data_IF_090872240810
#
_entry.id   IF_090872240810
#
_cell.length_a   1.000
_cell.length_b   1.000
_cell.length_c   1.000
_cell.angle_alpha   90.00
_cell.angle_beta   90.00
_cell.angle_gamma   90.00
#
_symmetry.space_group_name_H-M   'P 1'
#
loop_
_entity.id
_entity.type
_entity.pdbx_description
1 polymer ?
#
# COMPACT_ATOMS: atom_id res chain seq x y z
N UNK A 1 6.70 -4.25 4.96
CA UNK A 1 5.61 -4.27 5.69
C UNK A 1 5.25 -5.81 6.16
N UNK A 2 5.03 -6.59 6.07
CA UNK A 2 4.70 -8.09 5.63
C UNK A 2 5.44 -9.10 6.01
N UNK A 3 6.57 -8.83 5.70
CA UNK A 3 7.58 -9.81 5.55
C UNK A 3 8.60 -9.50 7.32
N UNK A 4 8.41 -8.35 7.22
CA UNK A 4 8.89 -7.50 8.86
C UNK A 4 8.38 -7.86 9.68
N UNK A 5 7.01 -8.03 9.40
CA UNK A 5 5.99 -8.15 10.55
C UNK A 5 6.15 -9.95 10.76
N UNK A 6 5.97 -10.71 9.85
CA UNK A 6 6.32 -12.40 9.81
C UNK A 6 7.50 -12.42 10.43
N UNK A 7 8.63 -11.58 10.90
CA UNK A 7 10.02 -11.85 11.19
C UNK A 7 11.01 -12.53 10.03
N UNK A 8 10.63 -12.55 8.84
CA UNK A 8 11.72 -13.27 7.23
C UNK A 8 11.99 -12.49 7.15
N UNK A 9 13.77 -13.20 7.16
CA UNK A 9 14.98 -12.27 6.55
C UNK A 9 14.43 -12.40 5.22
N UNK A 10 15.18 -11.40 4.34
CA UNK A 10 15.12 -11.65 2.87
C UNK A 10 16.18 -10.62 2.95
N UNK A 11 17.28 -11.00 1.52
CA UNK A 11 17.97 -10.02 0.92
C UNK A 11 17.38 -8.95 -0.02
N UNK A 12 17.32 -7.79 0.39
CA UNK A 12 16.54 -6.98 -0.36
C UNK A 12 17.72 -6.46 -0.68
N UNK A 13 16.92 -6.42 -2.56
CA UNK A 13 17.77 -5.82 -3.55
C UNK A 13 17.42 -4.48 -4.02
N UNK A 14 17.43 -3.51 -3.66
CA UNK A 14 16.57 -2.36 -3.96
C UNK A 14 16.94 -1.63 -5.35
N UNK A 15 16.25 -1.71 -6.02
CA UNK A 15 16.63 -1.22 -7.86
C UNK A 15 15.78 0.19 -8.36
N UNK A 16 16.59 0.61 -9.07
CA UNK A 16 15.79 1.94 -10.14
C UNK A 16 14.79 1.48 -11.09
N UNK A 17 13.42 1.73 -10.97
CA UNK A 17 12.52 1.49 -11.75
C UNK A 17 13.03 1.92 -13.48
N UNK A 18 13.46 2.83 -13.78
CA UNK A 18 14.19 3.33 -14.75
C UNK A 18 15.29 2.38 -15.82
N UNK A 19 16.22 1.57 -14.99
CA UNK A 19 16.94 0.94 -14.97
C UNK A 19 17.19 -0.10 -14.37
N UNK A 20 16.07 -1.65 -14.75
CA UNK A 20 15.50 -2.76 -13.77
C UNK A 20 16.80 -3.68 -14.38
N UNK A 21 17.53 -4.05 -13.23
CA UNK A 21 18.24 -5.36 -12.99
C UNK A 21 17.75 -6.23 -14.41
N UNK A 22 18.92 -7.27 -15.08
CA UNK A 22 18.53 -8.34 -16.17
C UNK A 22 18.13 -9.26 -15.43
N UNK A 23 18.62 -9.63 -14.38
CA UNK A 23 18.08 -10.91 -13.09
C UNK A 23 16.82 -10.51 -12.61
N UNK A 24 16.17 -9.17 -12.48
CA UNK A 24 14.48 -9.39 -12.10
C UNK A 24 13.94 -9.56 -13.10
N UNK A 25 14.60 -8.74 -14.46
CA UNK A 25 13.52 -8.94 -15.59
C UNK A 25 13.48 -10.59 -16.10
N UNK A 26 14.30 -11.62 -16.05
CA UNK A 26 14.24 -12.84 -16.26
C UNK A 26 13.32 -13.87 -15.05
N UNK A 27 13.08 -13.32 -14.23
CA UNK A 27 12.05 -13.92 -12.74
C UNK A 27 10.60 -13.04 -13.09
N UNK A 28 10.43 -12.06 -13.16
CA UNK A 28 9.21 -11.45 -13.47
C UNK A 28 9.19 -10.47 -14.91
N UNK A 29 8.52 -11.13 -15.88
CA UNK A 29 8.89 -10.22 -17.08
C UNK A 29 8.21 -9.04 -17.07
N UNK A 30 6.75 -8.97 -16.51
CA UNK A 30 5.86 -7.95 -15.98
C UNK A 30 7.04 -7.04 -15.97
N UNK A 31 8.04 -6.89 -15.36
CA UNK A 31 9.15 -6.11 -14.64
C UNK A 31 8.35 -5.05 -13.73
N UNK A 32 7.53 -5.13 -13.10
CA UNK A 32 6.92 -4.77 -11.92
C UNK A 32 7.09 -5.01 -10.51
N UNK A 33 7.76 -4.02 -9.49
CA UNK A 33 7.66 -4.31 -8.53
C UNK A 33 6.88 -4.22 -7.54
N UNK A 34 6.57 -5.32 -5.90
CA UNK A 34 8.05 -6.14 -5.71
C UNK A 34 7.97 -7.00 -6.21
N UNK A 35 9.30 -8.28 -6.30
CA UNK A 35 9.12 -9.55 -6.28
C UNK A 35 10.01 -10.36 -5.56
N UNK A 36 9.04 -11.41 -4.92
CA UNK A 36 9.72 -12.46 -4.10
C UNK A 36 10.02 -13.15 -4.74
N UNK A 37 11.40 -14.10 -4.58
CA UNK A 37 12.28 -15.41 -4.69
C UNK A 37 12.10 -16.23 -4.03
N UNK A 38 11.67 -17.32 -3.83
CA UNK A 38 11.91 -18.35 -2.48
C UNK A 38 12.25 -19.46 -2.96
N UNK A 39 13.71 -19.90 -3.31
CA UNK A 39 13.68 -20.94 -3.83
C UNK A 39 13.28 -21.13 -5.54
N UNK A 40 12.19 -22.32 -5.99
CA UNK A 40 11.58 -21.80 -7.21
C UNK A 40 10.65 -21.15 -7.56
N UNK A 41 10.02 -20.65 -6.13
CA UNK A 41 8.76 -19.46 -5.90
C UNK A 41 8.90 -18.48 -6.62
N UNK A 42 8.29 -18.04 -7.27
CA UNK A 42 8.32 -16.27 -8.03
C UNK A 42 6.95 -16.11 -7.20
N UNK A 43 6.60 -14.61 -6.54
CA UNK A 43 5.53 -13.78 -6.04
C UNK A 43 6.04 -12.25 -6.85
N UNK A 44 5.00 -12.08 -7.72
CA UNK A 44 4.95 -10.47 -8.35
C UNK A 44 4.32 -9.61 -8.04
N UNK A 45 3.28 -9.87 -6.73
CA UNK A 45 2.44 -9.55 -6.57
C UNK A 45 2.07 -8.98 -5.03
N UNK A 46 1.87 -8.01 -4.18
CA UNK A 46 2.18 -7.85 -3.03
C UNK A 46 1.00 -8.27 -2.08
N UNK A 47 0.11 -8.86 -2.80
CA UNK A 47 -0.89 -9.49 -1.92
C UNK A 47 -0.30 -11.26 -1.51
N UNK A 48 0.27 -11.30 -2.91
CA UNK A 48 0.32 -12.56 -2.82
C UNK A 48 1.87 -12.89 -1.65
N UNK A 49 2.25 -11.80 -1.44
CA UNK A 49 3.84 -11.78 -0.75
C UNK A 49 2.91 -11.72 0.68
N UNK A 50 2.06 -10.89 1.09
CA UNK A 50 1.59 -10.58 2.19
C UNK A 50 1.03 -12.24 2.78
N UNK A 51 0.06 -12.69 1.87
CA UNK A 51 -0.30 -14.07 2.08
C UNK A 51 0.29 -15.00 2.32
N UNK A 52 1.71 -15.15 1.29
CA UNK A 52 2.72 -16.25 1.94
C UNK A 52 3.32 -15.81 3.31
N UNK A 53 3.46 -14.55 3.62
CA UNK A 53 4.08 -13.85 4.84
C UNK A 53 3.40 -14.78 5.84
N UNK A 54 2.24 -14.41 5.80
CA UNK A 54 1.69 -14.37 6.73
C UNK A 54 0.96 -16.24 7.38
N UNK A 55 1.05 -16.60 6.26
CA UNK A 55 1.01 -18.03 6.35
C UNK A 55 2.68 -18.65 7.05
N UNK A 56 3.48 -18.04 6.85
CA UNK A 56 4.91 -18.65 7.72
C UNK A 56 4.91 -18.28 9.38
N UNK A 57 4.53 -17.10 9.49
CA UNK A 57 4.18 -16.84 10.68
C UNK A 57 3.56 -15.21 10.57
N UNK A 58 1.67 -15.16 11.78
CA UNK A 58 1.07 -14.27 11.70
C UNK A 58 1.22 -14.37 13.09
N UNK A 59 2.13 -13.74 14.13
CA UNK A 59 2.12 -13.67 15.95
C UNK A 59 0.85 -12.49 16.14
N UNK A 60 0.34 -11.43 15.08
CA UNK A 60 -0.80 -10.79 16.11
C UNK A 60 -2.07 -11.35 15.48
N UNK A 61 -2.32 -12.51 14.28
CA UNK A 61 -3.26 -13.26 13.80
C UNK A 61 -4.43 -11.84 12.67
N UNK A 62 -3.36 -11.24 11.72
CA UNK A 62 -3.55 -10.38 10.46
C UNK A 62 -4.14 -10.86 9.78
N UNK A 63 -4.27 -11.88 9.40
CA UNK A 63 -5.09 -12.81 8.26
C UNK A 63 -6.63 -13.33 8.64
N UNK A 64 -6.88 -12.96 10.61
CA UNK A 64 -8.51 -13.55 11.03
C UNK A 64 -9.29 -12.25 10.53
N UNK A 65 -9.76 -12.28 9.31
CA UNK A 65 -11.01 -10.94 9.11
C UNK A 65 -11.91 -11.65 8.09
N UNK A 66 -12.73 -11.16 7.71
CA UNK A 66 -13.92 -11.18 7.12
C UNK A 66 -13.14 -10.80 5.84
N UNK A 67 -12.81 -11.76 4.74
CA UNK A 67 -12.27 -11.71 3.72
C UNK A 67 -13.15 -11.16 2.49
N UNK A 68 -14.36 -11.22 2.62
CA UNK A 68 -15.68 -10.78 1.58
C UNK A 68 -15.46 -9.05 1.90
N UNK A 69 -15.44 -8.66 2.74
CA UNK A 69 -15.44 -7.55 3.57
C UNK A 69 -14.04 -6.84 2.81
N UNK A 70 -12.99 -7.57 3.17
CA UNK A 70 -10.94 -7.41 2.65
C UNK A 70 -11.41 -7.54 0.92
N UNK A 71 -11.95 -8.21 0.38
CA UNK A 71 -12.15 -7.80 -1.06
C UNK A 71 -12.60 -6.65 -1.62
N UNK A 72 -13.67 -6.45 -0.94
CA UNK A 72 -14.41 -5.33 -1.26
C UNK A 72 -13.49 -4.08 -1.52
N UNK A 73 -12.57 -3.75 -0.24
CA UNK A 73 -11.45 -2.71 0.15
C UNK A 73 -10.33 -2.95 -0.87
N UNK A 74 -10.04 -4.13 -1.34
CA UNK A 74 -8.86 -4.06 -2.30
C UNK A 74 -9.48 -3.84 -3.71
N UNK A 75 -10.38 -4.22 -4.24
CA UNK A 75 -10.72 -3.92 -5.40
C UNK A 75 -11.27 -2.45 -5.42
N UNK A 76 -11.67 -1.64 -4.66
CA UNK A 76 -11.91 -0.17 -4.62
C UNK A 76 -10.66 -0.05 -4.51
N UNK A 77 -9.35 -0.15 -4.16
CA UNK A 77 -8.21 0.08 -3.96
C UNK A 77 -7.35 -0.17 -5.26
N UNK A 78 -7.14 -1.24 -5.77
CA UNK A 78 -6.77 -1.60 -6.74
C UNK A 78 -7.13 -1.50 -8.75
N UNK A 79 -8.53 -0.96 -8.56
CA UNK A 79 -9.41 -0.59 -9.48
C UNK A 79 -9.05 0.85 -9.58
N UNK A 80 -10.78 1.38 -9.21
CA UNK A 80 -10.47 2.51 -9.69
C UNK A 80 -9.70 3.98 -8.53
N UNK A 81 -9.03 3.37 -7.57
CA UNK A 81 -8.86 4.64 -6.16
C UNK A 81 -7.32 4.83 -7.05
N UNK A 82 -6.76 3.60 -7.22
CA UNK A 82 -5.68 3.81 -7.86
C UNK A 82 -5.44 5.04 -9.18
N UNK A 83 -6.10 4.64 -10.11
CA UNK A 83 -6.66 5.37 -11.52
C UNK A 83 -6.82 6.78 -10.69
N UNK A 84 -7.16 6.72 -10.32
CA UNK A 84 -7.56 8.75 -9.11
C UNK A 84 -6.12 8.74 -8.91
N UNK A 85 -5.55 8.25 -7.63
CA UNK A 85 -4.04 8.17 -7.58
C UNK A 85 -3.05 8.60 -8.15
N UNK A 86 -3.25 7.80 -9.40
CA UNK A 86 -2.51 8.24 -10.91
C UNK A 86 -2.36 9.57 -11.41
N UNK A 87 -3.54 9.52 -12.08
CA UNK A 87 -4.31 10.56 -12.10
C UNK A 87 -3.96 12.15 -11.18
N UNK A 88 -4.13 11.99 -10.07
CA UNK A 88 -3.99 13.02 -8.76
C UNK A 88 -2.67 13.37 -8.91
N UNK A 89 -1.77 12.20 -9.29
CA UNK A 89 0.00 12.59 -8.70
C UNK A 89 0.56 13.13 -10.10
N UNK A 90 0.22 12.69 -11.06
CA UNK A 90 0.86 12.91 -12.44
C UNK A 90 -0.29 13.81 -13.65
N UNK A 91 -0.95 15.27 -13.31
CA UNK A 91 -1.93 15.65 -13.97
C UNK A 91 -1.13 16.36 -15.25
N UNK A 92 0.42 16.10 -15.31
CA UNK A 92 0.51 16.65 -17.03
C UNK A 92 0.21 15.22 -18.02
N UNK A 93 0.11 13.73 -17.41
CA UNK A 93 -0.49 12.89 -18.18
C UNK A 93 -1.81 12.72 -18.15
N UNK A 94 -2.20 13.46 -17.53
CA UNK A 94 -3.97 14.08 -18.05
C UNK A 94 -4.32 15.30 -17.90
N UNK A 95 -4.08 16.00 -18.81
CA UNK A 95 -4.15 17.56 -19.12
C UNK A 95 -5.52 18.03 -18.95
N UNK A 96 -6.32 17.21 -19.52
CA UNK A 96 -8.37 17.36 -20.00
C UNK A 96 -8.70 16.91 -18.72
N UNK A 97 -7.65 16.54 -17.72
CA UNK A 97 -8.76 16.39 -15.89
C UNK A 97 -8.73 17.63 -14.99
N UNK A 98 -9.51 17.18 -14.90
CA UNK A 98 -9.60 18.94 -13.25
C UNK A 98 -8.81 17.93 -12.49
N UNK A 99 -8.06 18.38 -11.94
CA UNK A 99 -7.40 18.13 -10.74
C UNK A 99 -8.37 17.96 -9.00
N UNK A 100 -9.71 19.13 -9.18
CA UNK A 100 -10.70 18.94 -7.97
C UNK A 100 -11.27 17.94 -8.18
N UNK A 101 -11.66 17.36 -9.64
CA UNK A 101 -13.00 16.61 -9.30
C UNK A 101 -12.34 15.25 -9.31
N UNK A 102 -10.82 15.41 -9.61
CA UNK A 102 -10.16 13.94 -9.51
C UNK A 102 -9.80 14.05 -7.50
N UNK A 103 -9.54 14.67 -7.44
CA UNK A 103 -9.63 15.02 -5.72
C UNK A 103 -10.86 14.39 -5.08
N UNK A 104 -12.38 15.16 -5.37
CA UNK A 104 -13.24 14.95 -5.24
C UNK A 104 -13.95 13.50 -4.95
N UNK A 105 -13.44 12.69 -6.70
CA UNK A 105 -13.99 11.63 -6.78
C UNK A 105 -13.10 10.27 -6.19
N UNK A 106 -11.96 11.00 -5.58
CA UNK A 106 -11.05 9.98 -4.94
C UNK A 106 -11.86 10.20 -3.28
N UNK A 107 -12.07 11.27 -3.13
CA UNK A 107 -12.89 11.34 -1.47
C UNK A 107 -14.03 10.77 -1.54
N UNK A 108 -15.32 10.65 -2.18
CA UNK A 108 -16.12 10.24 -2.34
C UNK A 108 -15.97 8.77 -2.23
N UNK A 109 -15.31 7.70 -3.35
CA UNK A 109 -14.72 6.81 -3.33
C UNK A 109 -14.50 5.57 -2.36
N UNK A 110 -13.04 6.63 -1.69
CA UNK A 110 -11.91 5.70 -1.09
C UNK A 110 -11.66 6.46 0.37
N UNK A 111 -11.77 7.87 0.41
CA UNK A 111 -11.24 8.36 1.52
C UNK A 111 -11.96 8.76 2.76
N UNK A 112 -13.20 9.21 2.26
CA UNK A 112 -14.42 9.65 3.47
C UNK A 112 -14.75 7.73 3.58
N UNK A 113 -15.36 6.86 2.80
CA UNK A 113 -15.61 5.47 3.42
C UNK A 113 -14.35 5.04 4.33
N UNK A 114 -13.33 5.19 4.16
CA UNK A 114 -12.51 4.82 5.21
C UNK A 114 -12.20 5.36 6.36
N UNK A 115 -12.46 7.36 6.40
CA UNK A 115 -12.44 7.89 7.66
C UNK A 115 -14.11 7.47 8.60
N UNK A 116 -14.81 6.52 8.11
CA UNK A 116 -16.07 6.54 8.74
C UNK A 116 -15.95 5.00 8.85
N UNK A 117 -15.24 4.48 8.58
CA UNK A 117 -14.95 2.69 8.74
C UNK A 117 -14.10 3.25 9.92
N UNK A 118 -13.21 4.15 9.90
CA UNK A 118 -12.29 4.24 11.09
C UNK A 118 -12.88 4.87 12.45
N UNK A 119 -13.57 5.45 12.14
CA UNK A 119 -14.80 6.12 13.43
C UNK A 119 -15.20 5.19 14.35
N UNK A 120 -15.97 3.62 13.48
CA UNK A 120 -16.15 2.69 14.74
C UNK A 120 -15.18 1.78 14.71
N UNK A 121 -13.84 1.97 14.40
CA UNK A 121 -13.10 1.31 14.64
C UNK A 121 -11.55 1.75 14.56
N UNK A 122 -10.69 0.86 15.24
CA UNK A 122 -9.20 1.69 15.09
C UNK A 122 -8.67 1.33 13.63
N UNK A 123 -9.19 0.51 13.01
CA UNK A 123 -8.75 0.09 11.86
C UNK A 123 -9.84 -0.22 10.87
N UNK A 124 -9.83 -0.62 9.28
CA UNK A 124 -10.61 -0.86 8.37
C UNK A 124 -11.63 -1.67 8.79
N UNK A 125 -11.53 -2.48 9.21
CA UNK A 125 -12.30 -4.09 9.50
C UNK A 125 -12.37 -4.16 11.30
N UNK A 126 -12.55 -3.04 11.98
CA UNK A 126 -12.99 -2.88 13.37
C UNK A 126 -11.38 -2.66 14.40
N UNK A 127 -11.23 -3.38 15.59
CA UNK A 127 -10.65 -2.98 16.23
C UNK A 127 -9.11 -3.84 16.03
N UNK A 128 -8.60 -4.33 15.52
CA UNK A 128 -8.04 -5.02 15.48
C UNK A 128 -7.07 -4.89 14.11
N UNK A 129 -5.68 -4.78 14.25
CA UNK A 129 -4.86 -4.37 12.74
C UNK A 129 -4.88 -5.68 12.36
N UNK A 130 -5.14 -5.23 10.95
CA UNK A 130 -5.09 -6.86 9.62
C UNK A 130 -4.11 -6.38 8.46
N UNK A 131 -3.74 -7.29 7.75
CA UNK A 131 -3.36 -7.14 6.31
C UNK A 131 -3.95 -6.20 5.37
N UNK A 132 -5.01 -6.37 5.74
CA UNK A 132 -5.35 -5.77 4.85
C UNK A 132 -4.84 -3.82 5.03
N UNK A 133 -4.78 -3.70 5.75
CA UNK A 133 -4.38 -1.74 6.64
C UNK A 133 -3.18 -2.05 5.97
N UNK A 134 -2.28 -3.00 6.44
CA UNK A 134 -0.71 -2.74 5.60
C UNK A 134 -0.95 -2.52 4.29
N UNK A 135 -1.78 -3.49 3.24
CA UNK A 135 -2.12 -3.76 1.75
C UNK A 135 -2.36 -2.20 1.32
N UNK A 136 -3.26 -1.27 2.38
CA UNK A 136 -3.84 -0.21 1.67
C UNK A 136 -3.25 1.13 2.24
N UNK A 137 -2.30 0.94 2.97
CA UNK A 137 -1.82 2.55 3.73
C UNK A 137 -0.49 2.80 2.59
N UNK A 138 0.06 2.09 2.37
CA UNK A 138 1.07 2.28 1.35
C UNK A 138 0.31 3.76 -0.25
N UNK A 139 -0.47 3.58 -0.28
CA UNK A 139 -1.80 4.16 -1.74
C UNK A 139 -2.25 5.27 -1.09
N UNK A 140 -2.92 5.27 0.21
CA UNK A 140 -3.05 6.17 1.59
C UNK A 140 -1.61 7.41 1.40
N UNK A 141 -0.75 6.98 1.95
CA UNK A 141 0.08 7.69 2.08
C UNK A 141 1.00 8.62 0.99
N UNK A 142 0.78 7.45 -0.01
CA UNK A 142 1.11 8.14 -1.84
C UNK A 142 0.00 9.67 -1.80
N UNK A 143 -0.85 8.93 -1.71
CA UNK A 143 -1.94 10.01 -2.23
C UNK A 143 -2.50 11.22 -1.31
N UNK A 144 -1.82 11.64 0.20
CA UNK A 144 -2.21 11.94 1.18
C UNK A 144 -0.38 13.23 0.78
N UNK A 145 0.69 12.66 0.25
CA UNK A 145 1.94 13.29 -0.31
C UNK A 145 2.01 13.80 -1.83
N UNK A 146 0.62 13.86 -2.32
CA UNK A 146 0.34 14.71 -3.83
C UNK A 146 0.48 16.04 -3.21
N UNK A 147 -0.36 16.82 -2.44
CA UNK A 147 -0.24 17.81 -1.95
C UNK A 147 -0.61 17.42 0.03
N UNK A 148 -0.02 17.99 0.35
CA UNK A 148 0.26 17.62 2.21
C UNK A 148 -0.81 18.61 2.43
N UNK A 149 -0.65 19.71 2.25
CA UNK A 149 -1.81 20.78 3.21
C UNK A 149 -3.19 20.58 2.31
N UNK A 150 -3.60 20.41 1.26
CA UNK A 150 -4.88 20.17 0.85
C UNK A 150 -5.21 18.65 1.60
N UNK A 151 -4.53 18.00 2.06
CA UNK A 151 -4.99 16.81 1.89
C UNK A 151 -5.45 16.87 3.88
N UNK A 152 -4.05 17.80 4.89
CA UNK A 152 -4.79 18.21 6.01
C UNK A 152 -5.84 19.20 5.77
N UNK A 153 -6.34 19.94 4.92
CA UNK A 153 -7.39 20.87 5.09
C UNK A 153 -8.40 19.55 5.21
N UNK A 154 -8.72 18.83 4.39
CA UNK A 154 -9.97 17.84 4.34
C UNK A 154 -10.25 17.25 5.77
N UNK A 155 -11.88 17.27 6.01
CA UNK A 155 -13.03 16.83 7.14
C UNK A 155 -12.53 15.35 7.69
N UNK A 156 -11.57 14.66 7.38
CA UNK A 156 -11.53 13.46 7.95
C UNK A 156 -10.41 12.91 8.85
N UNK A 157 -10.87 13.09 10.27
CA UNK A 157 -10.10 13.04 11.40
C UNK A 157 -9.59 11.55 11.63
N UNK A 158 -10.24 11.23 11.23
CA UNK A 158 -10.42 9.28 11.42
C UNK A 158 -9.16 8.66 10.85
N UNK A 159 -9.45 8.76 9.33
CA UNK A 159 -7.95 8.46 8.87
C UNK A 159 -7.01 9.03 8.71
N UNK A 160 -7.03 10.79 8.61
CA UNK A 160 -5.75 10.95 9.34
C UNK A 160 -5.12 10.49 10.14
N UNK A 161 -5.83 10.22 11.73
CA UNK A 161 -5.00 9.21 12.76
C UNK A 161 -4.49 8.91 12.35
N UNK A 162 -5.22 7.28 11.45
CA UNK A 162 -5.17 6.37 11.09
C UNK A 162 -3.38 6.44 10.25
N UNK A 163 -3.27 7.61 9.33
CA UNK A 163 -2.40 7.21 8.33
C UNK A 163 -1.41 7.70 9.14
N UNK A 164 -0.88 8.58 10.67
CA UNK A 164 0.11 9.11 11.13
C UNK A 164 0.74 7.90 12.28
N UNK A 165 -0.88 6.94 12.67
CA UNK A 165 -0.04 6.12 13.37
C UNK A 165 0.55 5.33 12.59
N UNK A 166 0.11 4.60 11.43
CA UNK A 166 1.13 3.97 10.56
C UNK A 166 2.80 4.93 10.10
N UNK A 167 2.87 6.01 9.88
CA UNK A 167 4.05 6.75 9.62
C UNK A 167 4.80 6.22 10.87
N UNK A 168 4.25 6.62 11.98
CA UNK A 168 5.07 6.78 13.12
C UNK A 168 5.36 5.34 13.89
N UNK A 169 5.33 4.36 12.90
CA UNK A 169 5.03 3.07 13.70
C UNK A 169 6.52 2.48 13.33
N UNK A 170 6.90 1.65 14.54
CA UNK A 170 8.37 1.15 14.18
C UNK A 170 8.33 0.36 13.13
N UNK A 171 7.60 -0.95 12.47
CA UNK A 171 6.98 -1.60 11.76
C UNK A 171 7.70 -0.63 10.34
N UNK A 172 7.02 0.38 9.98
CA UNK A 172 7.09 1.84 8.77
C UNK A 172 8.43 1.80 8.67
N UNK A 173 9.31 2.64 10.16
CA UNK A 173 10.35 3.11 10.30
C UNK A 173 11.53 1.84 9.96
N UNK A 174 10.99 0.70 10.26
CA UNK A 174 12.00 -0.36 9.91
C UNK A 174 12.07 -0.55 8.62
N UNK A 175 11.20 -0.64 7.39
CA UNK A 175 11.31 -0.95 6.22
C UNK A 175 11.25 -0.06 5.16
N UNK A 176 11.62 1.44 5.79
CA UNK A 176 11.95 2.48 5.35
C UNK A 176 12.98 2.76 5.14
N UNK A 177 14.37 2.68 5.66
CA UNK A 177 15.50 2.05 5.45
C UNK A 177 16.26 1.99 4.33
N UNK A 178 16.97 3.11 3.54
CA UNK A 178 17.09 3.47 2.18
C UNK A 178 18.45 2.29 2.00
N UNK A 179 18.65 1.22 1.23
CA UNK A 179 19.28 0.09 0.73
C UNK A 179 20.05 1.20 -0.43
N UNK A 180 21.32 0.86 -0.77
CA UNK A 180 22.04 1.16 -1.88
C UNK A 180 21.35 0.34 -3.11
N UNK A 181 21.25 0.59 -4.34
CA UNK A 181 20.52 0.48 -5.53
C UNK A 181 21.84 -1.01 -5.93
N UNK A 182 20.95 -1.86 -5.72
CA UNK A 182 21.68 -3.78 -6.09
C UNK A 182 21.60 -3.27 -8.00
N UNK A 183 22.94 -3.87 -8.33
CA UNK A 183 23.47 -3.72 -9.74
C UNK A 183 23.54 -6.13 -9.74
N UNK A 184 23.57 -6.47 -10.97
CA UNK A 184 23.85 -7.67 -11.54
C UNK A 184 25.12 -7.77 -11.22
#
# INVERSE_FOLDING_TARGET
MALQYSGIKVEHREIELRNKPQSMLLASPKGTVPVLIVDDLILDQSLEIIHWALQKSDPDNWSEIDKDAAQIWIEKNDGPFKALLDQYKYPNRHPNLNQNDVLNAAIELMLKPMDDALKSGQFLLGNKQSWLDVAIFPFIRQFSMVNLERFDQLPLPALKKWLAQYLQSELFHAVMYKYPTWKD
#
